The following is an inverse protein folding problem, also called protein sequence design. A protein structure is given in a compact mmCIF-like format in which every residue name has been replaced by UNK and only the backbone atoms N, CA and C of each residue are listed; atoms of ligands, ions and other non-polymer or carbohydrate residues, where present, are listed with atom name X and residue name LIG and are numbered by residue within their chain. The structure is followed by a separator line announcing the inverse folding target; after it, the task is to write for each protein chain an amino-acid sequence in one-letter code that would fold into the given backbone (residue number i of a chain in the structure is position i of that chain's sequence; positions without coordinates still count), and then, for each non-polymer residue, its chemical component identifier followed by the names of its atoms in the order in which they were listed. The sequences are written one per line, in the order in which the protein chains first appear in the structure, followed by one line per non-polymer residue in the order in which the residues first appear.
data_IF_920642259100
#
_entry.id   IF_920642259100
#
_cell.length_a   1.000
_cell.length_b   1.000
_cell.length_c   1.000
_cell.angle_alpha   90.00
_cell.angle_beta   90.00
_cell.angle_gamma   90.00
#
_symmetry.space_group_name_H-M   'P 1'
#
loop_
_entity.id
_entity.type
_entity.pdbx_description
1 polymer ?
#
# COMPACT_ATOMS: atom_id res chain seq x y z
N UNK A 1 1.81 -20.67 -30.27
CA UNK A 1 0.86 -19.51 -29.65
C UNK A 1 0.83 -20.20 -27.59
N UNK A 2 1.45 -18.96 -27.23
CA UNK A 2 1.26 -18.84 -26.09
C UNK A 2 0.16 -18.28 -25.14
N UNK A 3 -0.60 -19.47 -24.35
CA UNK A 3 -1.56 -18.85 -23.56
C UNK A 3 -1.39 -17.50 -22.34
N UNK A 4 -1.16 -16.76 -22.46
CA UNK A 4 -1.30 -15.73 -21.38
C UNK A 4 -2.64 -16.08 -20.06
N UNK A 5 -2.46 -16.41 -19.38
CA UNK A 5 -3.02 -16.49 -18.18
C UNK A 5 -3.45 -15.19 -18.24
N UNK A 6 -4.34 -14.31 -18.62
CA UNK A 6 -5.17 -13.30 -17.90
C UNK A 6 -5.51 -13.36 -16.43
N UNK A 7 -4.79 -13.27 -15.60
CA UNK A 7 -5.22 -12.79 -13.89
C UNK A 7 -6.07 -11.59 -14.19
N UNK A 8 -7.22 -11.96 -13.79
CA UNK A 8 -8.07 -10.80 -14.22
C UNK A 8 -8.20 -10.13 -12.56
N UNK A 9 -7.99 -8.72 -12.92
CA UNK A 9 -7.91 -7.91 -11.64
C UNK A 9 -9.35 -8.51 -10.46
N UNK A 10 -10.19 -8.78 -10.92
CA UNK A 10 -11.81 -8.75 -10.50
C UNK A 10 -11.47 -10.36 -8.88
N UNK A 11 -10.23 -10.68 -9.32
CA UNK A 11 -10.14 -11.81 -8.33
C UNK A 11 -9.58 -11.21 -7.17
N UNK A 12 -8.99 -10.32 -6.41
CA UNK A 12 -8.73 -9.24 -6.18
C UNK A 12 -9.76 -8.66 -4.90
N UNK A 13 -10.65 -8.60 -5.63
CA UNK A 13 -12.12 -7.22 -5.03
C UNK A 13 -12.75 -8.00 -3.98
N UNK A 14 -12.27 -9.11 -3.81
CA UNK A 14 -13.41 -10.02 -2.09
C UNK A 14 -12.59 -9.35 -0.72
N UNK A 15 -13.01 -9.35 -0.06
CA UNK A 15 -12.23 -9.48 1.18
C UNK A 15 -11.47 -11.13 1.65
N UNK A 16 -10.23 -10.49 1.48
CA UNK A 16 -9.47 -11.89 1.80
C UNK A 16 -9.46 -12.62 0.44
N UNK A 17 -9.42 -12.27 -0.65
CA UNK A 17 -9.16 -12.71 -1.64
C UNK A 17 -7.68 -13.28 -2.35
N UNK A 18 -6.96 -13.99 -1.12
CA UNK A 18 -6.17 -14.40 -0.89
C UNK A 18 -5.70 -15.73 -0.11
N UNK A 19 -6.83 -15.69 0.55
CA UNK A 19 -6.62 -16.91 1.74
C UNK A 19 -7.80 -18.02 1.07
N UNK A 20 -7.16 -18.71 0.63
CA UNK A 20 -7.98 -20.03 0.36
C UNK A 20 -8.53 -20.90 1.51
N UNK A 21 -9.30 -21.28 1.58
CA UNK A 21 -10.03 -21.64 2.86
C UNK A 21 -9.01 -23.29 2.78
N UNK A 22 -9.43 -23.85 4.12
CA UNK A 22 -7.88 -24.44 4.66
C UNK A 22 -9.22 -26.47 3.77
N UNK A 23 -10.35 -25.80 3.63
CA UNK A 23 -11.37 -27.30 3.41
C UNK A 23 -11.07 -27.41 1.97
N UNK A 24 -10.46 -26.87 1.38
CA UNK A 24 -10.48 -26.92 -0.44
C UNK A 24 -9.18 -27.40 -0.62
N UNK A 25 -8.04 -27.62 0.42
CA UNK A 25 -7.04 -28.44 0.12
C UNK A 25 -6.82 -30.08 0.36
N UNK A 26 -7.69 -30.02 1.06
CA UNK A 26 -8.41 -31.79 1.58
C UNK A 26 -9.15 -32.65 0.38
N UNK A 27 -9.27 -31.79 -0.36
CA UNK A 27 -10.05 -32.44 -1.79
C UNK A 27 -9.26 -33.11 -2.71
N UNK A 28 -7.87 -32.44 -2.69
CA UNK A 28 -7.06 -33.01 -3.91
C UNK A 28 -5.88 -34.18 -3.67
N UNK A 29 -5.89 -34.83 -2.46
CA UNK A 29 -4.61 -35.41 -1.98
C UNK A 29 -3.96 -36.54 -3.02
N UNK A 30 -5.09 -37.17 -3.59
CA UNK A 30 -4.56 -37.77 -4.69
C UNK A 30 -3.51 -37.17 -5.89
N UNK A 31 -4.27 -35.66 -6.40
CA UNK A 31 -3.30 -35.14 -7.38
C UNK A 31 -1.88 -34.86 -6.91
N UNK A 32 -1.86 -34.53 -5.33
CA UNK A 32 -0.86 -34.53 -4.45
C UNK A 32 0.59 -35.46 -4.94
N UNK A 33 0.05 -36.65 -4.75
CA UNK A 33 0.88 -37.76 -4.81
C UNK A 33 1.40 -37.94 -6.06
N UNK A 34 0.60 -38.02 -6.69
CA UNK A 34 1.12 -38.04 -9.03
C UNK A 34 1.94 -37.18 -9.28
N UNK A 35 1.81 -35.94 -8.41
CA UNK A 35 3.07 -34.91 -8.66
C UNK A 35 4.53 -35.21 -8.72
N UNK A 36 4.10 -35.39 -7.22
CA UNK A 36 5.37 -36.06 -5.74
C UNK A 36 6.53 -36.32 -6.39
N UNK A 37 5.89 -37.41 -7.36
CA UNK A 37 6.75 -38.33 -8.00
C UNK A 37 7.44 -38.30 -9.74
N UNK A 38 6.70 -37.41 -10.21
CA UNK A 38 6.93 -37.34 -11.65
C UNK A 38 8.00 -36.31 -11.65
N UNK A 39 8.09 -35.14 -10.55
CA UNK A 39 9.33 -33.96 -10.73
C UNK A 39 10.88 -34.62 -10.29
N UNK A 40 11.17 -36.17 -10.10
CA UNK A 40 12.48 -37.05 -9.46
C UNK A 40 13.52 -37.23 -11.03
N UNK A 41 12.78 -36.59 -11.79
CA UNK A 41 12.92 -37.50 -13.32
C UNK A 41 13.95 -36.20 -14.58
N UNK A 42 13.20 -35.15 -14.17
CA UNK A 42 13.71 -33.95 -15.27
C UNK A 42 14.55 -33.04 -14.31
N UNK A 43 14.97 -32.96 -13.24
CA UNK A 43 15.71 -31.88 -12.47
C UNK A 43 17.14 -31.61 -12.40
N UNK A 44 17.56 -31.93 -14.34
CA UNK A 44 19.00 -31.59 -14.01
C UNK A 44 19.87 -30.31 -14.39
N UNK A 45 18.57 -29.60 -15.03
CA UNK A 45 19.19 -28.47 -15.09
C UNK A 45 17.95 -26.85 -14.92
N UNK A 46 17.72 -27.59 -13.35
CA UNK A 46 16.72 -26.33 -13.23
C UNK A 46 17.24 -25.07 -12.57
N UNK A 47 17.45 -23.95 -13.46
CA UNK A 47 17.53 -22.66 -13.02
C UNK A 47 16.98 -22.77 -11.62
N UNK A 48 18.15 -22.01 -10.84
CA UNK A 48 17.46 -21.74 -8.98
C UNK A 48 16.35 -21.11 -8.97
N UNK A 49 15.02 -22.30 -8.57
CA UNK A 49 13.66 -21.63 -8.16
C UNK A 49 13.56 -20.86 -7.04
N UNK A 50 14.33 -19.39 -6.84
CA UNK A 50 14.08 -18.97 -5.55
C UNK A 50 12.75 -17.68 -5.51
N UNK A 51 12.13 -17.55 -4.66
CA UNK A 51 10.82 -17.11 -4.37
C UNK A 51 11.52 -15.64 -4.85
N UNK A 52 10.89 -14.72 -5.59
CA UNK A 52 10.92 -13.34 -5.58
C UNK A 52 9.94 -11.82 -5.34
N UNK A 53 10.43 -10.91 -5.21
CA UNK A 53 9.45 -10.07 -5.06
C UNK A 53 9.86 -8.70 -5.61
N UNK A 54 8.91 -7.97 -6.32
CA UNK A 54 9.14 -6.45 -6.95
C UNK A 54 9.24 -5.65 -5.97
N UNK A 55 10.24 -4.67 -6.70
CA UNK A 55 11.02 -3.31 -5.31
C UNK A 55 11.34 -2.23 -6.25
N UNK A 56 11.69 -1.32 -5.82
CA UNK A 56 12.15 -0.17 -7.05
C UNK A 56 13.45 0.68 -5.92
N UNK A 57 14.12 -0.50 -5.83
CA UNK A 57 15.61 0.11 -4.91
C UNK A 57 15.38 1.35 -4.68
N UNK A 58 14.70 1.90 -3.51
CA UNK A 58 14.41 3.16 -3.50
C UNK A 58 14.26 4.51 -3.54
N UNK A 59 14.13 4.21 -4.66
CA UNK A 59 13.73 5.01 -5.86
C UNK A 59 12.52 6.01 -5.97
N UNK A 60 11.96 7.29 -5.42
CA UNK A 60 10.82 7.53 -5.38
C UNK A 60 10.04 7.88 -6.52
N UNK A 61 10.73 8.42 -7.63
CA UNK A 61 10.48 8.38 -9.00
C UNK A 61 10.13 7.01 -9.95
N UNK A 62 10.92 6.38 -9.37
CA UNK A 62 10.29 4.92 -9.76
C UNK A 62 8.91 4.02 -9.03
N UNK A 63 8.97 4.22 -8.01
CA UNK A 63 7.57 4.11 -6.71
C UNK A 63 6.96 4.57 -7.23
N UNK A 64 6.84 6.23 -8.02
CA UNK A 64 5.68 6.72 -7.91
C UNK A 64 4.91 6.68 -9.44
N UNK A 65 6.33 6.19 -10.28
CA UNK A 65 5.84 5.96 -11.85
C UNK A 65 5.04 4.62 -11.58
N UNK A 66 5.19 3.50 -10.68
CA UNK A 66 4.43 2.27 -10.76
C UNK A 66 3.37 2.61 -10.19
N UNK A 67 3.31 3.44 -8.93
CA UNK A 67 2.26 3.85 -8.19
C UNK A 67 0.80 4.44 -9.68
N UNK A 68 1.29 4.73 -10.47
CA UNK A 68 0.74 5.51 -11.58
C UNK A 68 0.41 4.28 -12.71
N UNK A 69 0.45 3.69 -12.73
CA UNK A 69 0.63 2.14 -13.90
C UNK A 69 -0.06 0.95 -13.19
N UNK A 70 0.03 1.16 -11.96
CA UNK A 70 -0.44 -0.43 -10.31
C UNK A 70 -1.74 0.30 -10.03
N UNK A 71 -1.80 1.52 -9.46
CA UNK A 71 -2.93 1.48 -8.58
C UNK A 71 -3.56 2.75 -8.79
N UNK A 72 -2.98 3.73 -9.23
CA UNK A 72 -3.78 5.22 -9.46
C UNK A 72 -5.20 5.14 -10.29
N UNK A 73 -5.02 3.44 -11.47
CA UNK A 73 -5.89 3.48 -11.84
C UNK A 73 -7.45 3.32 -10.88
N UNK A 74 -7.10 2.48 -9.97
CA UNK A 74 -8.36 1.79 -8.79
C UNK A 74 -8.23 2.95 -7.50
N UNK A 75 -7.12 3.66 -7.29
CA UNK A 75 -7.06 4.25 -6.11
C UNK A 75 -6.21 5.85 -6.56
N UNK A 76 -7.07 6.72 -7.27
CA UNK A 76 -6.68 8.28 -7.68
C UNK A 76 -6.41 8.94 -6.66
N UNK A 77 -5.90 8.30 -5.38
CA UNK A 77 -5.59 9.42 -4.73
C UNK A 77 -4.51 10.97 -4.57
N UNK A 78 -3.35 10.70 -5.63
CA UNK A 78 -2.48 11.79 -5.80
C UNK A 78 -3.17 12.57 -7.27
N UNK A 79 -2.99 13.54 -7.86
CA UNK A 79 -2.83 14.22 -9.00
C UNK A 79 -2.57 13.10 -10.12
N UNK A 80 -3.09 13.22 -11.15
CA UNK A 80 -2.83 12.78 -12.63
C UNK A 80 -1.02 12.89 -12.97
N UNK A 81 -0.21 11.87 -13.52
CA UNK A 81 1.11 12.61 -13.86
C UNK A 81 0.85 13.61 -14.93
N UNK A 82 1.46 14.44 -14.79
CA UNK A 82 1.73 15.43 -15.61
C UNK A 82 2.88 15.09 -16.91
N UNK A 83 3.63 13.84 -16.56
CA UNK A 83 5.02 13.38 -17.22
C UNK A 83 4.50 11.97 -17.84
N UNK A 84 4.86 11.74 -19.55
CA UNK A 84 4.44 10.61 -19.68
C UNK A 84 4.62 9.66 -19.23
N UNK A 85 4.13 8.48 -18.46
CA UNK A 85 4.88 7.25 -18.07
C UNK A 85 5.74 6.32 -18.61
N UNK A 86 6.50 5.99 -17.26
CA UNK A 86 7.99 5.47 -18.04
C UNK A 86 7.19 4.01 -18.53
N UNK A 87 7.94 2.90 -18.54
CA UNK A 87 7.99 1.41 -18.30
C UNK A 87 8.52 1.32 -16.89
N UNK A 88 7.41 0.23 -16.31
CA UNK A 88 8.01 -0.65 -15.23
C UNK A 88 9.05 -0.89 -14.73
N UNK A 89 9.81 -0.14 -13.61
CA UNK A 89 11.06 -0.13 -13.48
C UNK A 89 11.56 -0.97 -12.23
N UNK A 90 10.97 -2.68 -12.39
CA UNK A 90 11.44 -3.50 -11.53
C UNK A 90 12.78 -3.93 -11.15
N UNK A 91 12.93 -3.68 -10.22
CA UNK A 91 14.18 -4.69 -9.29
C UNK A 91 13.57 -5.93 -8.68
N UNK A 92 14.23 -6.90 -8.98
CA UNK A 92 13.97 -8.17 -8.49
C UNK A 92 14.37 -8.34 -7.46
N UNK A 93 14.15 -8.81 -5.80
CA UNK A 93 14.83 -8.98 -5.05
C UNK A 93 14.26 -10.37 -4.52
N UNK A 94 15.13 -11.16 -4.22
CA UNK A 94 15.35 -12.32 -3.98
C UNK A 94 15.07 -12.84 -2.18
N UNK A 95 14.57 -14.00 -2.16
CA UNK A 95 14.62 -14.04 -0.90
C UNK A 95 15.97 -14.35 0.05
N UNK A 96 17.01 -15.24 -1.01
CA UNK A 96 18.05 -14.90 -0.26
C UNK A 96 18.82 -13.90 -0.34
N UNK A 97 18.25 -12.80 -0.87
CA UNK A 97 19.31 -10.98 -0.74
C UNK A 97 18.51 -10.50 0.40
N UNK A 98 17.34 -10.92 1.69
CA UNK A 98 16.58 -10.62 2.46
C UNK A 98 17.72 -9.48 3.55
N UNK A 99 18.97 -9.87 3.34
CA UNK A 99 20.03 -8.97 4.11
C UNK A 99 20.68 -7.77 3.36
N UNK A 100 20.09 -7.52 2.22
CA UNK A 100 20.15 -6.14 1.18
C UNK A 100 19.32 -4.86 0.84
N UNK A 101 17.95 -5.52 1.62
CA UNK A 101 17.06 -3.99 1.73
C UNK A 101 17.22 -2.63 1.78
N UNK A 102 17.34 -2.42 1.13
CA UNK A 102 17.16 -0.50 1.10
C UNK A 102 15.58 -0.30 1.22
N UNK A 103 15.40 0.09 2.60
CA UNK A 103 14.22 0.23 2.49
C UNK A 103 13.40 1.67 2.14
N UNK A 104 12.22 2.02 1.63
CA UNK A 104 12.11 3.05 0.54
C UNK A 104 12.35 4.32 2.19
N UNK A 105 12.23 5.32 1.72
CA UNK A 105 12.50 6.23 2.97
C UNK A 105 11.66 6.91 3.78
N UNK A 106 9.62 7.22 2.85
CA UNK A 106 9.15 7.95 3.53
C UNK A 106 7.53 6.93 4.01
N UNK A 107 6.86 7.03 4.69
CA UNK A 107 5.15 6.54 5.02
C UNK A 107 4.96 6.30 3.13
N UNK A 108 4.60 7.41 2.67
CA UNK A 108 3.98 7.00 1.65
C UNK A 108 4.88 6.21 0.48
N UNK A 109 6.23 6.24 0.19
CA UNK A 109 6.73 5.70 -0.57
C UNK A 109 6.82 3.81 0.23
N UNK A 110 6.60 3.62 1.38
CA UNK A 110 6.69 2.00 1.95
C UNK A 110 5.08 1.89 1.85
N UNK A 111 4.36 2.57 1.78
CA UNK A 111 2.78 2.14 1.75
C UNK A 111 2.51 1.91 0.40
N UNK A 112 2.79 2.54 -0.45
CA UNK A 112 3.14 2.12 -2.07
C UNK A 112 3.96 0.63 -2.63
N UNK A 113 4.92 1.02 -2.19
CA UNK A 113 5.90 -0.18 -2.14
C UNK A 113 5.15 -1.49 -1.02
N UNK A 114 4.12 -1.70 -0.31
CA UNK A 114 3.66 -2.67 0.10
C UNK A 114 2.69 -3.17 -0.88
N UNK A 115 1.96 -2.53 -1.45
CA UNK A 115 0.64 -2.91 -2.07
C UNK A 115 1.56 -3.54 -3.50
N UNK A 116 2.68 -2.31 -4.21
CA UNK A 116 3.35 -3.23 -5.02
C UNK A 116 3.78 -5.07 -5.14
N UNK A 117 4.88 -4.37 -3.58
CA UNK A 117 5.57 -6.11 -3.43
C UNK A 117 4.47 -7.48 -3.98
N UNK A 118 2.97 -7.06 -4.00
CA UNK A 118 2.07 -8.31 -3.81
C UNK A 118 2.00 -8.79 -5.19
N UNK A 119 2.16 -7.64 -6.25
CA UNK A 119 1.70 -8.03 -7.60
C UNK A 119 3.44 -8.80 -8.16
N UNK A 120 3.29 -9.49 -8.60
CA UNK A 120 4.20 -10.41 -9.20
C UNK A 120 5.21 -9.94 -10.19
N UNK A 121 6.57 -10.29 -9.75
CA UNK A 121 7.45 -10.05 -10.55
C UNK A 121 7.65 -9.85 -12.45
N UNK A 122 7.67 -9.37 -13.28
CA UNK A 122 7.74 -10.05 -14.47
C UNK A 122 8.62 -10.80 -14.98
N UNK A 123 9.62 -11.24 -14.09
CA UNK A 123 10.67 -12.47 -14.28
C UNK A 123 10.52 -13.50 -13.57
N UNK A 124 9.43 -13.37 -12.84
CA UNK A 124 8.78 -14.78 -11.89
C UNK A 124 7.92 -15.65 -12.53
N UNK A 125 8.68 -16.62 -13.46
CA UNK A 125 8.02 -17.52 -13.62
C UNK A 125 7.19 -18.72 -12.98
N UNK A 126 6.87 -18.58 -12.08
CA UNK A 126 6.13 -19.51 -10.89
C UNK A 126 5.23 -18.04 -10.34
N UNK A 127 4.50 -17.55 -10.04
CA UNK A 127 4.55 -16.56 -9.16
C UNK A 127 3.03 -16.83 -8.48
N UNK A 128 2.39 -17.92 -8.93
CA UNK A 128 1.68 -19.17 -8.06
C UNK A 128 1.97 -20.01 -7.22
N UNK A 129 3.24 -20.18 -7.38
CA UNK A 129 4.06 -20.90 -6.32
C UNK A 129 3.88 -20.71 -4.90
N UNK A 130 3.57 -21.10 -3.82
CA UNK A 130 3.10 -21.43 -2.62
C UNK A 130 4.37 -20.32 -1.83
N UNK A 131 5.70 -20.57 -2.01
CA UNK A 131 6.54 -19.81 -1.90
C UNK A 131 7.03 -18.54 -1.99
N UNK A 132 6.55 -18.49 -3.46
CA UNK A 132 6.57 -17.16 -4.00
C UNK A 132 5.32 -16.59 -3.38
N UNK A 133 4.53 -16.92 -2.96
CA UNK A 133 3.42 -16.06 -2.91
C UNK A 133 3.73 -15.40 -1.05
N UNK A 134 4.24 -16.65 -0.24
CA UNK A 134 4.61 -16.84 0.68
C UNK A 134 5.45 -15.21 1.13
N UNK A 135 6.90 -15.62 0.10
CA UNK A 135 7.81 -14.51 0.52
C UNK A 135 6.93 -12.96 -0.31
N UNK A 136 6.41 -12.70 -1.09
CA UNK A 136 5.59 -11.48 -1.64
C UNK A 136 4.90 -10.93 -0.50
N UNK A 137 4.03 -11.71 0.39
CA UNK A 137 3.16 -11.44 1.59
C UNK A 137 4.22 -10.98 2.55
N UNK A 138 4.82 -11.57 3.03
CA UNK A 138 6.00 -10.96 4.19
C UNK A 138 6.80 -10.35 4.06
N UNK A 139 7.31 -9.94 2.88
CA UNK A 139 8.00 -8.59 2.46
C UNK A 139 7.13 -7.32 1.90
N UNK A 140 6.12 -7.70 2.06
CA UNK A 140 4.80 -6.60 1.57
C UNK A 140 4.55 -6.50 3.09
N UNK A 141 4.39 -7.05 4.07
CA UNK A 141 3.93 -7.21 5.43
C UNK A 141 4.46 -6.12 6.20
N UNK A 142 6.36 -6.78 5.60
CA UNK A 142 7.18 -5.91 6.67
C UNK A 142 7.23 -4.44 6.14
N UNK A 143 7.40 -3.62 4.36
CA UNK A 143 7.14 -2.17 4.06
C UNK A 143 5.72 -1.89 4.88
N UNK A 144 4.56 -2.56 4.99
CA UNK A 144 3.41 -2.11 5.68
C UNK A 144 3.92 -1.64 6.96
N UNK A 145 4.07 -2.42 7.78
CA UNK A 145 5.09 -1.99 9.10
C UNK A 145 6.41 -0.72 9.23
N UNK A 146 7.31 -0.86 8.09
CA UNK A 146 7.92 0.27 8.39
C UNK A 146 6.98 1.32 7.59
N UNK A 147 6.04 1.74 6.73
CA UNK A 147 5.28 2.60 7.02
C UNK A 147 4.66 3.63 8.01
N UNK A 148 4.44 2.41 8.82
CA UNK A 148 3.46 2.60 10.25
C UNK A 148 4.82 3.19 11.28
N UNK A 149 5.59 2.84 11.29
CA UNK A 149 7.21 3.25 12.19
C UNK A 149 7.40 4.71 11.25
N UNK A 150 7.80 4.52 10.05
CA UNK A 150 7.73 5.85 9.03
C UNK A 150 6.88 6.96 9.87
N UNK A 151 5.61 6.94 9.57
CA UNK A 151 4.23 7.73 10.58
C UNK A 151 4.69 7.91 11.64
N UNK A 152 4.78 7.46 12.88
CA UNK A 152 5.02 7.83 13.96
C UNK A 152 6.16 8.36 14.32
N UNK A 153 7.72 8.38 13.68
CA UNK A 153 8.22 8.57 13.42
C UNK A 153 8.50 10.39 12.89
N UNK A 154 7.64 10.37 11.90
CA UNK A 154 7.58 11.59 11.84
C UNK A 154 6.42 12.90 12.44
N UNK A 155 5.78 12.36 13.41
CA UNK A 155 5.08 12.83 14.30
C UNK A 155 5.82 13.29 15.58
N UNK A 156 7.14 12.73 15.81
CA UNK A 156 7.96 13.02 17.24
C UNK A 156 8.28 14.05 16.94
N UNK A 157 8.08 14.99 17.87
CA UNK A 157 8.81 16.23 17.95
C UNK A 157 10.00 15.94 18.64
N UNK A 158 11.29 16.03 18.06
CA UNK A 158 12.61 15.91 18.52
C UNK A 158 12.89 16.88 19.61
N UNK A 159 12.20 17.80 19.87
CA UNK A 159 12.36 18.58 20.68
C UNK A 159 11.41 17.86 22.60
N UNK A 160 10.62 17.54 21.86
CA UNK A 160 9.77 16.48 23.03
C UNK A 160 10.55 15.56 23.76
N UNK A 161 11.71 15.08 23.11
CA UNK A 161 12.40 14.10 24.19
C UNK A 161 13.99 14.97 24.81
N UNK A 162 14.58 16.15 24.46
CA UNK A 162 15.05 16.96 25.11
C UNK A 162 14.78 17.77 26.04
N UNK A 163 13.37 18.81 25.31
CA UNK A 163 13.16 19.86 26.54
C UNK A 163 11.75 20.06 25.67
N UNK A 164 10.61 19.56 27.01
CA UNK A 164 9.24 19.11 26.99
C UNK A 164 8.58 20.51 26.41
N UNK A 165 8.87 21.46 27.67
CA UNK A 165 8.39 22.67 27.91
C UNK A 165 8.90 23.46 26.70
N UNK A 166 9.85 23.34 25.59
CA UNK A 166 10.04 24.12 24.35
C UNK A 166 9.03 23.52 23.21
N UNK A 167 9.16 22.56 23.41
CA UNK A 167 7.72 21.33 22.15
C UNK A 167 6.68 21.97 22.63
N UNK A 168 6.04 22.67 23.70
CA UNK A 168 5.14 23.61 23.90
C UNK A 168 5.06 24.30 23.10
N UNK A 169 5.83 25.46 23.79
CA UNK A 169 6.05 26.98 23.09
C UNK A 169 6.15 26.92 21.27
N UNK A 170 6.85 26.11 20.55
CA UNK A 170 7.59 26.11 19.50
C UNK A 170 5.80 25.91 18.49
N UNK A 171 5.33 27.12 17.69
CA UNK A 171 4.66 25.66 16.58
C UNK A 171 5.01 24.59 16.04
N UNK A 172 3.99 24.16 15.66
CA UNK A 172 4.73 22.43 14.59
C UNK A 172 5.22 23.17 13.23
N UNK A 173 6.58 23.04 13.85
CA UNK A 173 7.12 23.47 12.46
C UNK A 173 7.15 22.39 10.97
N UNK A 174 7.06 23.24 9.96
CA UNK A 174 6.97 22.28 8.83
C UNK A 174 7.96 21.16 9.04
N UNK A 175 7.67 20.31 7.88
CA UNK A 175 7.78 18.86 8.34
C UNK A 175 9.04 18.71 6.94
N UNK A 176 10.79 19.17 7.31
CA UNK A 176 11.15 19.93 6.16
C UNK A 176 11.77 18.38 5.64
N UNK A 177 10.80 17.86 5.40
CA UNK A 177 11.18 16.58 4.46
C UNK A 177 11.32 16.55 2.96
N UNK A 178 12.13 16.26 2.03
CA UNK A 178 11.71 15.73 0.30
C UNK A 178 9.59 15.52 0.05
N UNK A 179 9.20 16.25 -0.54
CA UNK A 179 7.98 15.86 -1.09
C UNK A 179 8.46 14.24 -2.02
N UNK A 180 7.57 13.50 -2.02
CA UNK A 180 7.08 11.96 -2.52
C UNK A 180 7.05 12.94 -3.99
N UNK A 181 5.84 13.10 -4.27
CA UNK A 181 5.10 13.43 -5.51
C UNK A 181 5.15 15.18 -5.36
N UNK A 182 5.73 16.00 -6.44
CA UNK A 182 5.80 17.46 -6.65
C UNK A 182 4.71 18.07 -6.48
N UNK A 183 3.09 17.62 -7.02
CA UNK A 183 2.24 18.24 -6.83
C UNK A 183 1.69 17.60 -5.46
N UNK A 184 2.17 17.14 -4.64
CA UNK A 184 1.35 16.94 -3.06
C UNK A 184 2.54 17.39 -2.76
N UNK A 185 1.93 18.45 -0.94
CA UNK A 185 2.13 19.06 -0.03
C UNK A 185 2.07 18.00 0.90
N UNK A 186 3.80 18.03 1.71
CA UNK A 186 4.32 16.74 2.77
C UNK A 186 2.76 16.55 3.87
N UNK A 187 2.33 17.61 4.07
CA UNK A 187 1.60 17.29 4.90
C UNK A 187 0.22 16.51 4.65
N UNK A 188 0.19 16.17 3.49
CA UNK A 188 -0.86 15.18 2.58
C UNK A 188 -0.58 14.11 2.89
N UNK A 189 0.93 13.58 2.70
CA UNK A 189 1.42 12.20 1.89
C UNK A 189 0.90 11.19 3.79
N UNK A 190 0.85 12.15 4.70
CA UNK A 190 0.81 10.46 5.90
C UNK A 190 -0.81 10.40 5.27
N UNK A 191 -1.99 11.63 5.30
CA UNK A 191 -3.28 11.15 4.84
C UNK A 191 -3.16 9.95 3.80
N UNK A 192 -2.43 9.82 2.72
CA UNK A 192 -2.33 9.25 2.11
C UNK A 192 -2.06 8.04 2.34
N UNK A 193 -0.52 7.86 2.91
CA UNK A 193 -0.20 6.35 3.42
C UNK A 193 -1.37 6.15 4.35
N UNK A 194 -2.11 6.21 5.11
CA UNK A 194 -3.04 6.08 6.26
C UNK A 194 -4.50 5.58 5.43
N UNK A 195 -4.74 5.98 4.34
CA UNK A 195 -5.70 5.69 3.62
C UNK A 195 -4.73 4.12 2.19
N UNK A 196 -3.90 4.27 2.06
CA UNK A 196 -3.01 3.24 1.37
C UNK A 196 -2.92 1.96 2.17
N UNK A 197 -2.63 1.78 3.15
CA UNK A 197 -2.65 1.51 4.44
C UNK A 197 -4.09 0.35 4.88
N UNK A 198 -5.11 1.57 4.86
CA UNK A 198 -6.29 0.92 5.20
C UNK A 198 -6.91 -0.25 4.17
N UNK A 199 -6.82 0.47 2.60
CA UNK A 199 -6.62 -0.86 1.43
C UNK A 199 -6.24 -1.90 1.99
N UNK A 200 -4.91 -1.61 2.05
CA UNK A 200 -3.93 -3.03 2.40
C UNK A 200 -4.51 -3.73 3.13
N UNK A 201 -4.99 -3.37 4.56
CA UNK A 201 -5.78 -4.10 5.68
C UNK A 201 -6.36 -4.58 5.09
N UNK A 202 -7.36 -3.91 4.27
CA UNK A 202 -8.65 -4.68 3.93
C UNK A 202 -8.63 -6.04 2.98
N UNK A 203 -7.52 -5.50 1.76
CA UNK A 203 -7.47 -6.85 0.53
C UNK A 203 -6.49 -7.54 0.81
N UNK A 204 -5.58 -7.59 1.54
CA UNK A 204 -4.70 -8.17 1.76
C UNK A 204 -4.51 -9.06 3.31
N UNK A 205 -4.73 -8.37 4.15
CA UNK A 205 -4.92 -8.85 5.84
C UNK A 205 -6.07 -9.04 6.09
N UNK A 206 -7.27 -8.87 5.44
CA UNK A 206 -8.86 -9.16 6.06
C UNK A 206 -9.33 -8.53 7.24
N UNK A 207 -8.29 -7.46 7.27
CA UNK A 207 -7.72 -6.65 9.10
C UNK A 207 -9.10 -5.79 9.17
N UNK A 208 -10.20 -5.96 9.26
CA UNK A 208 -11.17 -4.72 9.20
C UNK A 208 -11.21 -4.00 10.44
N UNK A 209 -10.61 -4.58 11.11
CA UNK A 209 -10.48 -3.53 12.64
C UNK A 209 -9.20 -2.45 12.25
N UNK A 210 -8.34 -2.87 11.43
CA UNK A 210 -6.99 -1.78 11.22
C UNK A 210 -7.54 -1.42 10.17
N UNK A 211 -8.12 -1.96 8.79
CA UNK A 211 -8.46 -1.15 8.03
C UNK A 211 -9.32 0.41 8.61
N UNK A 212 -10.40 0.17 9.36
CA UNK A 212 -11.22 1.39 10.05
C UNK A 212 -9.85 2.00 10.91
N UNK A 213 -9.39 1.90 11.81
CA UNK A 213 -8.50 2.34 12.59
C UNK A 213 -7.44 3.21 11.63
N UNK A 214 -6.98 3.32 10.87
CA UNK A 214 -6.09 3.42 9.56
C UNK A 214 -7.04 4.68 8.87
N UNK A 215 -8.47 4.53 8.53
CA UNK A 215 -9.43 5.28 7.85
C UNK A 215 -9.61 6.36 8.99
N UNK A 216 -10.00 6.37 10.19
CA UNK A 216 -10.34 6.93 11.03
C UNK A 216 -9.27 8.32 11.17
N UNK A 217 -8.19 7.01 11.57
CA UNK A 217 -7.01 8.62 11.54
C UNK A 217 -6.74 9.33 10.43
N UNK A 218 -6.81 9.05 9.18
CA UNK A 218 -7.15 9.66 8.00
C UNK A 218 -7.56 10.65 7.91
N UNK A 219 -9.14 10.08 8.39
CA UNK A 219 -10.31 11.16 8.37
C UNK A 219 -10.14 12.27 9.55
N UNK A 220 -9.05 11.66 10.49
CA UNK A 220 -9.09 13.20 11.90
C UNK A 220 -8.19 13.93 11.22
N UNK A 221 -6.71 13.46 10.56
CA UNK A 221 -6.15 14.34 10.13
C UNK A 221 -6.33 14.84 8.73
N UNK A 222 -7.14 14.61 7.95
CA UNK A 222 -7.66 15.12 6.76
C UNK A 222 -8.76 16.52 7.49
N UNK A 223 -9.56 16.55 8.52
CA UNK A 223 -10.13 17.25 9.34
C UNK A 223 -9.48 18.10 9.86
N UNK A 224 -8.74 17.80 10.58
CA UNK A 224 -7.52 18.99 11.39
C UNK A 224 -6.80 19.86 10.19
N UNK A 225 -6.21 19.24 9.56
CA UNK A 225 -6.35 20.44 7.91
C UNK A 225 -7.18 21.14 7.19
N UNK A 226 -8.51 21.04 8.10
CA UNK A 226 -9.81 21.82 7.41
C UNK A 226 -10.13 21.26 6.14
N UNK A 227 -9.66 20.16 4.97
CA UNK A 227 -9.73 19.47 4.07
C UNK A 227 -11.36 19.54 3.33
N UNK A 228 -12.30 19.51 4.28
CA UNK A 228 -14.12 18.99 4.14
C UNK A 228 -14.20 20.54 4.02
N UNK A 229 -13.75 21.55 4.18
CA UNK A 229 -14.21 22.78 4.10
C UNK A 229 -13.45 23.94 3.17
N UNK A 230 -11.96 23.36 2.71
CA UNK A 230 -11.31 24.05 2.21
C UNK A 230 -11.34 24.09 0.47
N UNK A 231 -12.60 23.98 0.20
CA UNK A 231 -12.76 24.46 -1.88
C UNK A 231 -12.45 24.98 -2.19
N UNK A 232 -12.48 26.31 -1.66
CA UNK A 232 -12.39 27.79 -2.03
C UNK A 232 -11.34 27.95 -2.56
N UNK A 233 -10.66 27.35 -1.91
CA UNK A 233 -8.79 27.81 -2.11
C UNK A 233 -8.36 27.46 -3.35
N UNK A 234 -8.26 27.91 -4.54
CA UNK A 234 -7.45 27.43 -5.75
C UNK A 234 -5.71 28.06 -5.61
N UNK A 235 -5.20 26.96 -5.47
CA UNK A 235 -3.82 26.94 -6.01
C UNK A 235 -3.28 25.80 -5.96
N UNK A 236 -1.74 25.62 -6.35
CA UNK A 236 -1.35 24.68 -7.59
C UNK A 236 -1.24 23.15 -6.39
N UNK A 237 -2.23 23.07 -5.09
CA UNK A 237 -2.41 21.84 -4.36
C UNK A 237 -3.75 21.53 -4.65
N UNK A 238 -4.66 22.42 -4.93
CA UNK A 238 -6.20 22.22 -4.55
C UNK A 238 -6.33 21.46 -5.37
N UNK A 239 -5.72 20.67 -5.98
CA UNK A 239 -6.46 18.97 -7.04
C UNK A 239 -5.98 17.69 -5.98
N UNK A 240 -4.97 18.05 -5.23
CA UNK A 240 -4.06 17.06 -4.40
C UNK A 240 -5.30 16.70 -3.03
N UNK A 241 -5.65 18.77 -2.66
CA UNK A 241 -6.26 18.32 -1.67
C UNK A 241 -7.52 17.76 -1.88
N UNK A 242 -8.14 18.04 -2.82
CA UNK A 242 -9.58 17.18 -3.09
C UNK A 242 -9.97 16.15 -3.64
N UNK A 243 -8.49 15.71 -4.24
CA UNK A 243 -8.48 14.21 -4.09
C UNK A 243 -8.16 13.38 -2.90
N UNK A 244 -7.19 13.92 -1.91
CA UNK A 244 -7.25 13.42 -1.07
C UNK A 244 -8.58 13.46 0.10
N UNK A 245 -9.08 14.41 0.07
CA UNK A 245 -10.28 14.71 0.88
C UNK A 245 -11.21 13.49 0.29
N UNK A 246 -11.99 13.35 -1.05
CA UNK A 246 -12.77 12.56 -1.27
C UNK A 246 -12.43 10.99 -1.35
N UNK A 247 -10.98 10.14 -1.25
CA UNK A 247 -10.73 9.39 -1.78
C UNK A 247 -10.77 8.86 0.05
N UNK A 248 -10.39 9.97 0.83
CA UNK A 248 -10.57 9.61 2.79
C UNK A 248 -11.75 9.11 3.12
N UNK A 249 -13.04 10.30 2.47
CA UNK A 249 -14.21 10.12 2.99
C UNK A 249 -14.62 8.47 2.12
N UNK A 250 -14.17 8.18 0.90
CA UNK A 250 -14.39 7.13 -0.16
C UNK A 250 -14.03 5.68 1.15
N UNK A 251 -12.88 5.81 1.51
CA UNK A 251 -12.23 4.52 2.33
C UNK A 251 -13.07 4.72 3.83
N UNK A 252 -12.92 6.02 4.96
CA UNK A 252 -14.54 5.80 5.92
C UNK A 252 -15.42 5.20 5.36
N UNK A 253 -15.73 5.41 4.51
CA UNK A 253 -17.02 4.90 3.94
C UNK A 253 -17.30 3.54 3.80
N UNK A 254 -16.12 2.82 3.02
CA UNK A 254 -15.95 1.94 2.78
C UNK A 254 -15.53 0.65 4.10
N UNK A 255 -14.96 1.21 4.96
CA UNK A 255 -14.42 0.75 6.34
C UNK A 255 -15.67 0.45 6.79
N UNK A 256 -16.70 1.82 7.09
CA UNK A 256 -18.11 1.39 8.12
C UNK A 256 -19.15 0.58 7.47
N UNK A 257 -19.67 0.30 5.77
CA UNK A 257 -20.22 -0.28 5.46
C UNK A 257 -19.54 -2.17 5.40
N UNK A 258 -18.38 -2.37 5.55
CA UNK A 258 -17.66 -3.40 5.76
C UNK A 258 -17.87 -4.16 7.05
N UNK A 259 -17.64 -3.12 8.14
CA UNK A 259 -17.49 -3.25 9.90
C UNK A 259 -19.05 -3.10 10.26
N UNK A 260 -20.10 -2.84 9.41
CA UNK A 260 -21.40 -2.54 10.05
C UNK A 260 -21.69 -1.55 10.89
N UNK A 261 -20.82 -0.65 10.99
CA UNK A 261 -20.75 0.41 11.86
C UNK A 261 -21.28 1.63 10.97
N UNK A 262 -22.45 2.61 11.49
CA UNK A 262 -22.04 3.46 11.35
C UNK A 262 -21.35 4.54 12.11
N UNK A 263 -20.63 5.40 10.91
CA UNK A 263 -19.64 6.32 11.24
C UNK A 263 -20.51 7.51 11.76
N UNK A 264 -20.60 7.83 13.14
CA UNK A 264 -21.13 8.85 13.86
C UNK A 264 -20.76 9.91 13.39
N UNK A 265 -19.34 10.46 12.41
CA UNK A 265 -18.83 11.18 11.50
C UNK A 265 -19.16 11.83 10.47
N UNK A 266 -19.51 10.21 9.62
CA UNK A 266 -19.98 10.68 8.10
C UNK A 266 -21.56 10.87 8.34
N UNK A 267 -22.46 10.95 9.08
CA UNK A 267 -23.83 11.50 9.52
C UNK A 267 -23.52 12.95 9.85
N UNK A 268 -22.41 13.47 10.54
CA UNK A 268 -22.27 14.85 10.58
C UNK A 268 -21.99 15.97 10.03
N UNK A 269 -20.75 15.04 8.49
CA UNK A 269 -20.61 15.71 7.73
C UNK A 269 -21.23 16.18 6.70
N UNK A 270 -22.75 14.42 6.69
CA UNK A 270 -23.72 15.17 5.56
C UNK A 270 -24.79 15.78 6.39
N UNK A 271 -24.82 16.30 7.22
CA UNK A 271 -25.65 17.76 7.76
C UNK A 271 -25.49 18.95 7.12
N UNK A 272 -24.14 18.75 7.07
CA UNK A 272 -23.59 20.37 6.75
C UNK A 272 -22.52 20.71 5.81
N UNK A 273 -22.91 19.63 4.72
CA UNK A 273 -22.55 19.70 3.21
C UNK A 273 -24.16 20.84 2.35
#
# INVERSE_FOLDING_TARGET
MKSYCTLLVENYIDPGAGLRSLADIWQDSDAIYDDLFKDALDDTLADVKAPMVRTYGGNNGAILNAYYIWIHPYFPIMPPPKCALTADQVVPLLESQSDKLEEPCSAISCAISAILALIPCPEDRNPLDPDAVAWRRKYSQFLAKSALESLESEDERPESSVEPSKALEEPDDHVSREKFHPDVPVELESIIALNLLSVYEYAQRGNLKKMRARADSALMNAMNQSLHTRSNVEDEYSEARCRVWWMTYVCVSQASIVNNTLSKLIQRLGQHS
#
